data_IF_604369873898
#
_entry.id   IF_604369873898
#
_cell.length_a   1.000
_cell.length_b   1.000
_cell.length_c   1.000
_cell.angle_alpha   90.00
_cell.angle_beta   90.00
_cell.angle_gamma   90.00
#
_symmetry.space_group_name_H-M   'P 1'
#
loop_
_entity.id
_entity.type
_entity.pdbx_description
1 polymer ?
#
# COMPACT_ATOMS: atom_id res chain seq x y z
N UNK A 1 -61.89 10.17 -9.07
CA UNK A 1 -61.15 9.32 -9.30
C UNK A 1 -59.53 9.79 -9.88
N UNK A 2 -59.04 9.90 -9.19
CA UNK A 2 -57.38 10.32 -9.58
C UNK A 2 -56.71 9.52 -9.17
N UNK A 3 -55.48 8.09 -9.20
CA UNK A 3 -54.59 7.56 -8.34
C UNK A 3 -53.30 8.13 -8.89
N UNK A 4 -52.65 8.93 -8.14
CA UNK A 4 -51.31 9.27 -8.03
C UNK A 4 -49.95 8.33 -8.19
N UNK A 5 -50.09 7.30 -8.89
CA UNK A 5 -48.75 6.60 -9.22
C UNK A 5 -47.79 7.29 -8.41
N UNK A 6 -47.20 6.67 -7.57
CA UNK A 6 -45.88 7.31 -6.85
C UNK A 6 -45.09 6.41 -7.87
N UNK A 7 -44.16 7.17 -8.62
CA UNK A 7 -42.68 6.90 -9.81
C UNK A 7 -41.87 6.55 -8.62
N UNK A 8 -40.84 5.85 -8.88
CA UNK A 8 -39.50 5.56 -8.44
C UNK A 8 -38.43 6.46 -7.81
N UNK A 9 -38.74 7.59 -6.24
CA UNK A 9 -37.87 8.13 -6.13
C UNK A 9 -37.02 8.10 -6.22
N UNK A 10 -36.56 8.73 -7.13
CA UNK A 10 -35.25 8.99 -7.68
C UNK A 10 -34.52 10.04 -6.59
N UNK A 11 -33.54 9.55 -5.75
CA UNK A 11 -32.53 10.19 -4.53
C UNK A 11 -31.95 11.16 -4.96
N UNK A 12 -32.51 12.40 -4.68
CA UNK A 12 -32.08 13.56 -4.79
C UNK A 12 -30.14 13.56 -4.13
N UNK A 13 -29.59 14.05 -5.26
CA UNK A 13 -28.43 14.12 -5.33
C UNK A 13 -27.81 15.56 -4.18
N UNK A 14 -27.19 15.29 -3.40
CA UNK A 14 -27.23 16.24 -2.33
C UNK A 14 -25.59 17.50 -2.86
N UNK A 15 -25.70 18.59 -2.54
CA UNK A 15 -24.85 19.52 -3.40
C UNK A 15 -23.08 19.28 -2.41
N UNK A 16 -22.01 19.39 -3.49
CA UNK A 16 -21.51 19.08 -3.14
C UNK A 16 -20.31 20.37 -2.14
N UNK A 17 -20.61 20.38 -1.08
CA UNK A 17 -19.77 21.20 -0.03
C UNK A 17 -18.64 20.54 0.09
N UNK A 18 -17.65 20.97 1.10
CA UNK A 18 -16.48 20.40 1.16
C UNK A 18 -16.45 19.57 2.48
N UNK A 19 -16.38 18.21 1.83
CA UNK A 19 -16.95 16.77 2.63
C UNK A 19 -16.50 16.59 4.15
N UNK A 20 -17.21 16.94 4.67
CA UNK A 20 -16.93 16.82 5.97
C UNK A 20 -16.89 14.69 5.93
N UNK A 21 -15.97 14.18 7.06
CA UNK A 21 -15.66 12.95 7.15
C UNK A 21 -16.59 12.47 7.52
N UNK A 22 -17.48 11.63 6.45
CA UNK A 22 -18.93 10.53 6.54
C UNK A 22 -18.56 9.86 7.65
N UNK A 23 -19.54 10.14 8.64
CA UNK A 23 -19.94 9.08 9.71
C UNK A 23 -20.24 8.01 9.52
N UNK A 24 -20.39 6.58 10.27
CA UNK A 24 -20.43 5.64 9.57
C UNK A 24 -22.29 5.44 9.84
N UNK A 25 -22.82 6.18 10.69
CA UNK A 25 -24.38 6.54 10.99
C UNK A 25 -24.69 7.19 9.68
N UNK A 26 -24.06 8.18 9.05
CA UNK A 26 -24.40 8.89 7.73
C UNK A 26 -24.60 7.96 6.57
N UNK A 27 -23.46 7.41 6.46
CA UNK A 27 -23.34 6.49 5.40
C UNK A 27 -24.69 5.46 5.39
N UNK A 28 -25.23 4.50 6.58
CA UNK A 28 -26.56 4.00 7.11
C UNK A 28 -27.53 4.61 6.69
N UNK A 29 -27.91 5.86 6.88
CA UNK A 29 -28.70 6.74 6.85
C UNK A 29 -28.84 6.92 5.18
N UNK A 30 -27.73 7.29 4.96
CA UNK A 30 -28.32 7.04 3.02
C UNK A 30 -28.76 6.29 2.62
N UNK A 31 -27.85 5.02 2.60
CA UNK A 31 -28.27 3.88 1.92
C UNK A 31 -29.17 3.22 2.40
N UNK A 32 -29.94 3.56 3.43
CA UNK A 32 -31.19 2.82 4.14
C UNK A 32 -32.40 3.82 4.11
N UNK A 33 -32.52 4.43 3.11
CA UNK A 33 -34.10 5.61 3.97
C UNK A 33 -34.82 5.32 4.89
N UNK A 34 -35.29 3.90 4.84
CA UNK A 34 -36.51 3.42 5.33
C UNK A 34 -36.05 2.85 6.97
N UNK A 35 -34.61 3.01 7.39
CA UNK A 35 -34.06 2.84 8.29
C UNK A 35 -34.11 4.11 9.58
N UNK A 36 -35.38 3.51 10.64
CA UNK A 36 -34.99 4.19 11.38
C UNK A 36 -33.62 4.31 12.55
N UNK A 37 -33.79 5.56 13.33
CA UNK A 37 -32.33 5.45 13.95
C UNK A 37 -32.34 4.03 15.10
N UNK A 38 -33.52 3.69 15.28
CA UNK A 38 -33.09 2.06 15.65
C UNK A 38 -32.38 1.49 15.23
N UNK A 39 -32.21 1.34 13.57
CA UNK A 39 -31.99 -0.13 12.66
C UNK A 39 -30.72 0.57 12.43
N UNK A 40 -30.50 2.12 12.22
CA UNK A 40 -28.83 2.02 11.80
C UNK A 40 -28.12 2.00 12.84
N UNK A 41 -28.39 2.32 14.45
CA UNK A 41 -27.78 1.74 15.71
C UNK A 41 -27.36 0.32 15.70
N UNK A 42 -28.77 -0.45 15.41
CA UNK A 42 -28.62 -1.61 15.41
C UNK A 42 -27.57 -2.29 13.98
N UNK A 43 -27.59 -2.03 13.08
CA UNK A 43 -26.57 -2.07 12.00
C UNK A 43 -24.79 -1.28 12.65
N UNK A 44 -24.87 -0.21 13.02
CA UNK A 44 -23.43 -0.02 13.68
C UNK A 44 -22.72 -1.14 14.69
N UNK A 45 -23.91 -1.72 15.69
CA UNK A 45 -23.38 -2.28 16.76
C UNK A 45 -22.91 -3.74 15.53
N UNK A 46 -23.60 -4.14 14.74
CA UNK A 46 -23.41 -5.35 14.16
C UNK A 46 -21.54 -5.23 13.57
N UNK A 47 -21.76 -4.04 12.44
CA UNK A 47 -20.69 -3.49 11.96
C UNK A 47 -19.12 -3.52 12.78
N UNK A 48 -19.83 -2.91 14.38
CA UNK A 48 -18.54 -3.06 14.95
C UNK A 48 -18.23 -4.57 15.37
N UNK A 49 -19.18 -5.03 15.89
CA UNK A 49 -18.66 -6.65 16.20
C UNK A 49 -18.30 -7.57 15.34
N UNK A 50 -18.24 -7.05 13.70
CA UNK A 50 -16.99 -7.57 12.93
C UNK A 50 -15.90 -6.83 12.51
N UNK A 51 -15.57 -5.99 13.59
CA UNK A 51 -14.21 -4.72 13.73
C UNK A 51 -14.46 -3.85 12.69
N UNK A 52 -15.78 -3.15 12.30
CA UNK A 52 -15.73 -2.46 10.88
C UNK A 52 -16.30 -1.16 11.44
N UNK A 53 -15.56 0.02 11.65
CA UNK A 53 -16.39 1.69 12.21
C UNK A 53 -15.60 2.71 11.68
N UNK A 54 -15.62 2.55 10.37
CA UNK A 54 -15.38 3.96 9.88
C UNK A 54 -15.74 3.11 8.16
N UNK A 55 -16.50 4.52 7.34
CA UNK A 55 -16.84 4.18 6.37
C UNK A 55 -16.20 4.06 5.25
N UNK A 56 -14.61 4.42 5.56
CA UNK A 56 -13.82 3.11 4.49
C UNK A 56 -13.94 2.00 4.52
N UNK A 57 -13.80 1.64 6.09
CA UNK A 57 -13.81 0.52 6.31
C UNK A 57 -14.79 -0.71 5.69
N UNK A 58 -15.97 -0.53 6.03
CA UNK A 58 -17.24 -0.74 5.28
C UNK A 58 -17.19 -0.93 3.77
N UNK A 59 -16.91 0.36 2.81
CA UNK A 59 -16.51 0.15 1.59
C UNK A 59 -15.59 -0.63 1.29
N UNK A 60 -14.52 -0.63 1.95
CA UNK A 60 -13.28 -1.94 2.01
C UNK A 60 -14.22 -3.54 1.88
N UNK A 61 -14.73 -3.64 2.82
CA UNK A 61 -15.17 -4.88 2.92
C UNK A 61 -16.34 -5.52 2.29
N UNK A 62 -17.33 -4.49 1.74
CA UNK A 62 -18.32 -4.76 0.60
C UNK A 62 -17.62 -4.57 -1.14
N UNK A 63 -16.47 -4.38 -1.21
CA UNK A 63 -16.04 -4.51 -2.93
C UNK A 63 -15.32 -6.37 -2.47
N UNK A 64 -14.46 -6.33 -1.14
CA UNK A 64 -13.64 -8.04 -0.83
C UNK A 64 -14.47 -8.95 -1.14
N UNK A 65 -13.60 -9.82 -1.86
CA UNK A 65 -14.74 -11.06 -2.23
C UNK A 65 -15.45 -11.98 -1.31
N UNK A 66 -14.58 -11.92 -0.12
CA UNK A 66 -14.75 -12.23 1.43
C UNK A 66 -16.37 -11.89 1.73
N UNK A 67 -16.70 -10.66 1.83
CA UNK A 67 -18.15 -10.46 1.10
C UNK A 67 -18.41 -10.23 3.15
N UNK A 68 -19.25 -8.93 3.31
CA UNK A 68 -19.61 -8.54 4.30
C UNK A 68 -20.45 -9.77 5.30
N UNK A 69 -21.21 -10.25 4.64
CA UNK A 69 -22.45 -11.22 5.37
C UNK A 69 -21.41 -12.46 5.87
N UNK A 70 -20.62 -12.78 5.13
CA UNK A 70 -19.71 -13.95 5.16
C UNK A 70 -19.20 -13.77 6.77
N UNK A 71 -18.68 -12.59 6.85
CA UNK A 71 -18.48 -12.11 8.69
C UNK A 71 -19.24 -11.71 9.23
N UNK A 72 -20.78 -11.76 8.94
CA UNK A 72 -21.90 -11.96 10.03
C UNK A 72 -22.21 -13.12 10.27
N UNK A 73 -22.03 -13.92 9.24
CA UNK A 73 -22.11 -15.65 9.87
C UNK A 73 -20.82 -16.14 10.33
N UNK A 74 -19.97 -15.92 10.32
CA UNK A 74 -18.67 -16.32 11.13
C UNK A 74 -18.86 -16.14 12.84
N UNK A 75 -19.38 -14.61 13.00
CA UNK A 75 -19.46 -14.37 14.17
C UNK A 75 -20.94 -14.26 14.66
N UNK A 76 -22.26 -15.21 13.97
CA UNK A 76 -23.12 -15.90 14.54
C UNK A 76 -24.18 -14.72 14.47
N UNK A 77 -24.26 -13.43 13.51
CA UNK A 77 -25.11 -12.75 13.42
C UNK A 77 -25.89 -12.78 11.96
N UNK A 78 -26.99 -12.06 12.07
CA UNK A 78 -27.97 -12.03 11.34
C UNK A 78 -27.49 -11.01 9.86
N UNK A 79 -27.26 -11.55 8.80
CA UNK A 79 -27.01 -11.38 7.47
C UNK A 79 -27.73 -9.90 6.79
N UNK A 80 -27.26 -9.07 6.23
CA UNK A 80 -27.52 -7.90 5.60
C UNK A 80 -28.35 -9.03 4.53
N UNK A 81 -29.52 -8.01 3.81
CA UNK A 81 -30.36 -8.48 2.96
C UNK A 81 -29.14 -8.21 1.87
N UNK A 82 -29.58 -9.02 0.59
CA UNK A 82 -29.20 -8.69 -0.86
C UNK A 82 -29.39 -6.90 -1.58
N UNK A 83 -30.10 -6.44 -1.30
CA UNK A 83 -31.02 -5.29 -1.44
C UNK A 83 -30.14 -3.80 -0.49
N UNK A 84 -30.59 -4.51 0.66
CA UNK A 84 -29.31 -3.60 1.88
C UNK A 84 -27.73 -3.31 1.26
N UNK A 85 -27.04 -4.51 0.99
CA UNK A 85 -25.57 -4.79 0.67
C UNK A 85 -25.71 -3.85 -0.95
N UNK A 86 -26.15 -4.03 -1.93
CA UNK A 86 -26.52 -3.33 -3.37
C UNK A 86 -26.49 -1.98 -3.15
N UNK A 87 -27.53 -1.22 -2.40
CA UNK A 87 -27.79 0.06 -1.42
C UNK A 87 -26.64 0.67 -1.21
N UNK A 88 -25.70 -0.03 -0.42
CA UNK A 88 -24.70 0.37 0.44
C UNK A 88 -23.47 0.52 -0.55
N UNK A 89 -23.17 -0.52 -1.67
CA UNK A 89 -22.00 -0.53 -2.96
C UNK A 89 -22.44 0.69 -3.38
N UNK A 90 -23.69 1.16 -4.09
CA UNK A 90 -23.55 1.71 -5.17
C UNK A 90 -23.73 3.19 -4.44
N UNK A 91 -23.93 3.39 -3.00
CA UNK A 91 -23.98 4.89 -2.31
C UNK A 91 -22.23 5.23 -2.16
N UNK A 92 -21.52 4.15 -1.61
CA UNK A 92 -20.44 4.55 -1.34
C UNK A 92 -19.28 4.09 -2.34
N UNK A 93 -19.58 3.81 -3.88
CA UNK A 93 -19.28 3.95 -4.98
C UNK A 93 -19.16 5.60 -5.37
N UNK A 94 -20.40 6.20 -5.11
CA UNK A 94 -20.51 7.16 -5.06
C UNK A 94 -19.47 8.27 -4.66
N UNK A 95 -19.25 8.13 -3.40
CA UNK A 95 -18.31 9.04 -2.27
C UNK A 95 -16.65 8.49 -3.21
N UNK A 96 -16.42 9.28 -3.42
CA UNK A 96 -14.48 9.44 -3.95
C UNK A 96 -13.42 9.33 -2.67
N UNK A 97 -13.90 8.57 -2.08
CA UNK A 97 -13.45 7.33 -0.89
C UNK A 97 -12.47 6.86 -1.44
N UNK A 98 -10.84 7.28 -0.95
CA UNK A 98 -9.62 6.91 -1.63
C UNK A 98 -9.50 5.51 -1.89
N UNK A 99 -9.92 4.65 -2.69
CA UNK A 99 -9.73 3.70 -3.55
C UNK A 99 -8.50 2.70 -2.96
N UNK A 100 -8.02 3.28 -2.58
CA UNK A 100 -6.47 3.02 -1.64
C UNK A 100 -6.76 3.76 -0.89
N UNK A 101 -6.79 3.52 0.58
CA UNK A 101 -6.31 3.88 1.71
C UNK A 101 -4.80 3.49 1.94
N UNK A 102 -4.37 4.67 2.34
CA UNK A 102 -2.75 4.70 2.18
C UNK A 102 -2.56 3.53 3.45
N UNK A 103 -1.07 2.84 3.60
CA UNK A 103 -1.53 1.44 4.75
C UNK A 103 -1.32 2.09 5.63
N UNK A 104 -1.27 3.68 6.26
CA UNK A 104 -1.29 3.97 7.20
C UNK A 104 -2.46 4.02 8.06
N UNK A 105 -3.70 3.69 7.07
CA UNK A 105 -5.46 3.55 7.70
C UNK A 105 -5.35 2.14 7.99
N UNK A 106 -4.68 1.43 7.65
CA UNK A 106 -5.14 -0.18 8.01
C UNK A 106 -4.65 -0.54 9.32
N UNK A 107 -5.53 -1.09 10.19
CA UNK A 107 -4.99 -1.82 11.47
C UNK A 107 -4.24 -3.11 11.03
N UNK A 108 -3.45 -3.38 12.07
CA UNK A 108 -3.31 -5.19 12.14
C UNK A 108 -4.15 -6.01 12.10
N UNK A 109 -5.53 -5.73 12.33
CA UNK A 109 -6.70 -6.82 12.47
C UNK A 109 -7.16 -6.53 10.71
N UNK A 110 -7.39 -5.43 10.42
CA UNK A 110 -7.76 -5.60 8.66
C UNK A 110 -7.12 -6.45 8.01
N UNK A 111 -5.76 -6.17 8.51
CA UNK A 111 -4.91 -7.13 7.55
C UNK A 111 -4.66 -8.41 8.34
N UNK A 112 -5.16 -8.55 9.12
CA UNK A 112 -5.32 -10.01 9.44
C UNK A 112 -6.70 -10.89 8.68
N UNK A 113 -7.66 -10.29 8.83
CA UNK A 113 -8.55 -10.65 8.61
C UNK A 113 -8.84 -10.97 7.00
N UNK A 114 -7.81 -9.45 6.58
CA UNK A 114 -8.14 -10.13 4.94
C UNK A 114 -6.69 -11.02 4.45
N UNK A 115 -6.10 -11.51 4.77
CA UNK A 115 -4.97 -12.20 5.07
C UNK A 115 -5.26 -14.05 5.13
N UNK A 116 -6.43 -13.70 6.42
CA UNK A 116 -6.35 -14.61 6.53
C UNK A 116 -8.23 -15.22 7.41
N UNK A 117 -9.06 -15.29 5.89
CA UNK A 117 -10.16 -15.12 5.61
C UNK A 117 -11.05 -16.46 6.16
N UNK A 118 -10.33 -17.66 7.12
CA UNK A 118 -10.50 -18.49 7.97
C UNK A 118 -10.44 -18.59 9.35
N UNK A 119 -10.05 -17.44 9.69
CA UNK A 119 -9.73 -17.06 11.13
C UNK A 119 -10.91 -16.66 12.04
N UNK A 120 -11.20 -17.41 12.79
CA UNK A 120 -12.38 -16.51 13.36
C UNK A 120 -11.97 -15.25 14.73
N UNK A 121 -12.79 -14.61 15.43
CA UNK A 121 -12.73 -13.36 16.05
C UNK A 121 -11.17 -13.48 17.08
N UNK A 122 -11.72 -14.53 17.85
CA UNK A 122 -10.50 -15.20 18.63
C UNK A 122 -9.09 -15.16 18.14
N UNK A 123 -9.17 -15.93 17.24
CA UNK A 123 -7.46 -16.19 16.43
C UNK A 123 -7.30 -14.75 15.96
N UNK A 124 -7.78 -14.15 15.10
CA UNK A 124 -7.49 -12.64 15.15
C UNK A 124 -6.89 -11.77 15.96
N UNK A 125 -7.82 -11.89 17.36
CA UNK A 125 -8.11 -11.04 18.53
C UNK A 125 -6.31 -11.53 19.42
N UNK A 126 -6.24 -13.33 19.36
CA UNK A 126 -5.21 -13.77 19.75
C UNK A 126 -3.86 -13.47 19.08
N UNK A 127 -3.44 -13.15 17.95
CA UNK A 127 -2.75 -13.16 16.52
C UNK A 127 -2.40 -10.89 16.60
N UNK A 128 -3.58 -10.60 16.80
CA UNK A 128 -2.62 -9.26 17.21
C UNK A 128 -2.50 -8.70 18.48
N UNK A 129 -2.71 -9.44 19.65
CA UNK A 129 -2.52 -9.40 20.95
C UNK A 129 -0.64 -9.85 20.55
N UNK A 130 -0.23 -10.79 20.53
CA UNK A 130 0.92 -11.80 20.42
C UNK A 130 1.43 -10.65 19.50
N UNK A 131 1.59 -9.43 18.20
CA UNK A 131 1.92 -8.77 17.66
C UNK A 131 2.29 -7.65 18.06
N UNK A 132 1.33 -7.11 18.98
CA UNK A 132 1.95 -5.86 19.90
C UNK A 132 2.74 -6.26 21.41
N UNK A 133 2.86 -7.42 21.42
CA UNK A 133 3.67 -7.62 22.41
C UNK A 133 4.86 -7.86 21.54
N UNK A 134 5.48 -8.01 20.16
CA UNK A 134 6.60 -7.69 19.93
C UNK A 134 6.85 -6.36 19.26
N UNK A 135 5.95 -5.78 19.94
CA UNK A 135 6.13 -4.23 18.84
C UNK A 135 5.34 -4.04 17.73
N UNK A 136 4.85 -5.07 17.26
CA UNK A 136 3.84 -4.31 16.51
C UNK A 136 2.48 -4.00 16.13
N UNK A 137 2.26 -2.76 16.31
CA UNK A 137 0.93 -2.17 16.75
C UNK A 137 0.31 -1.50 15.31
N UNK A 138 0.98 -1.45 14.21
CA UNK A 138 0.25 -0.98 12.84
C UNK A 138 0.79 -1.88 11.56
N UNK A 139 -0.23 -1.76 10.71
CA UNK A 139 -0.06 -2.77 9.08
C UNK A 139 1.45 -2.49 8.46
N UNK A 140 1.69 -0.72 9.02
CA UNK A 140 2.96 -0.35 8.26
C UNK A 140 3.87 -1.26 9.01
N UNK A 141 3.85 -1.57 10.44
CA UNK A 141 5.06 -2.20 11.50
C UNK A 141 5.23 -3.36 11.31
N UNK A 142 3.82 -4.50 10.79
CA UNK A 142 3.24 -5.30 10.43
C UNK A 142 3.95 -6.00 8.80
N UNK A 143 4.25 -4.79 8.02
CA UNK A 143 4.84 -4.95 6.69
C UNK A 143 6.22 -4.72 6.94
N UNK A 144 7.35 -4.06 7.64
CA UNK A 144 8.22 -3.96 7.59
C UNK A 144 8.87 -5.35 8.52
N UNK A 145 7.92 -5.82 9.74
CA UNK A 145 8.69 -6.87 10.26
C UNK A 145 8.32 -7.96 8.70
N UNK A 146 7.67 -8.62 8.36
CA UNK A 146 7.27 -9.27 7.22
C UNK A 146 8.13 -9.19 6.00
N UNK A 147 9.12 -8.22 6.34
CA UNK A 147 9.63 -7.82 5.22
C UNK A 147 11.03 -7.72 5.05
N UNK A 148 11.59 -7.28 6.76
CA UNK A 148 12.42 -7.59 7.19
C UNK A 148 12.96 -9.65 7.07
N UNK A 149 14.10 -9.96 7.21
CA UNK A 149 14.53 -11.27 7.10
C UNK A 149 14.29 -11.82 8.62
N UNK A 150 14.57 -10.94 9.63
CA UNK A 150 14.15 -11.39 10.79
C UNK A 150 12.74 -11.41 10.98
N UNK A 151 12.35 -13.17 10.93
CA UNK A 151 11.49 -13.39 11.44
C UNK A 151 10.04 -13.41 13.01
N UNK A 152 9.23 -12.71 12.20
CA UNK A 152 8.36 -12.49 13.36
C UNK A 152 7.96 -13.21 14.22
N UNK A 153 8.59 -14.83 13.56
CA UNK A 153 8.35 -16.09 14.67
C UNK A 153 9.36 -15.98 15.46
N UNK A 154 10.37 -15.32 15.08
CA UNK A 154 11.55 -15.72 15.99
C UNK A 154 11.44 -14.41 17.25
N UNK A 155 11.05 -13.16 16.55
CA UNK A 155 10.52 -12.36 17.72
C UNK A 155 9.77 -12.92 18.63
N UNK A 156 8.83 -13.41 18.36
CA UNK A 156 6.92 -14.33 19.08
C UNK A 156 8.20 -15.31 19.71
N UNK A 157 9.43 -16.24 19.44
CA UNK A 157 10.10 -17.16 19.98
C UNK A 157 10.63 -15.83 21.43
N UNK A 158 11.09 -15.11 20.73
CA UNK A 158 12.14 -14.60 22.07
C UNK A 158 11.03 -13.58 23.19
N UNK A 159 9.99 -13.90 22.47
CA UNK A 159 8.90 -13.16 23.71
C UNK A 159 8.07 -14.32 24.46
N UNK A 160 8.57 -15.63 23.97
CA UNK A 160 7.69 -16.79 24.83
C UNK A 160 6.34 -17.05 24.47
N UNK A 161 6.13 -16.59 22.79
CA UNK A 161 4.86 -16.60 22.28
C UNK A 161 5.57 -18.02 21.49
N UNK A 162 4.02 -18.58 20.93
CA UNK A 162 4.13 -19.81 19.77
C UNK A 162 4.26 -18.64 18.08
N UNK A 163 5.02 -19.35 17.95
CA UNK A 163 4.90 -19.00 16.36
C UNK A 163 3.75 -19.10 15.70
N UNK A 164 3.80 -18.17 14.50
CA UNK A 164 3.19 -18.24 13.03
C UNK A 164 3.13 -19.43 12.28
N UNK A 165 2.15 -20.05 11.93
CA UNK A 165 2.61 -20.97 10.78
C UNK A 165 2.72 -20.41 9.49
N UNK A 166 3.84 -21.07 8.79
CA UNK A 166 4.41 -20.57 7.74
C UNK A 166 3.46 -20.26 6.23
N UNK A 167 2.02 -20.65 6.25
CA UNK A 167 0.67 -20.67 5.29
C UNK A 167 0.65 -19.05 5.79
N UNK A 168 0.25 -18.55 7.16
CA UNK A 168 -0.22 -17.20 7.63
C UNK A 168 1.31 -16.22 6.86
N UNK A 169 2.05 -16.70 7.70
CA UNK A 169 3.44 -15.21 7.02
C UNK A 169 3.15 -15.31 5.54
N UNK A 170 3.05 -16.78 4.55
CA UNK A 170 2.78 -15.94 3.12
C UNK A 170 1.64 -15.30 2.73
N UNK A 171 0.55 -15.95 3.53
CA UNK A 171 -0.81 -15.20 3.37
C UNK A 171 -1.01 -13.45 3.19
N UNK A 172 -0.08 -13.26 4.83
CA UNK A 172 -0.09 -12.14 5.30
C UNK A 172 1.01 -11.00 4.12
N UNK A 173 2.43 -11.89 3.68
CA UNK A 173 3.26 -11.20 2.82
C UNK A 173 2.88 -10.56 1.03
N UNK A 174 1.70 -12.07 1.08
CA UNK A 174 0.76 -11.77 0.29
C UNK A 174 -0.14 -10.70 -0.26
N UNK A 175 -0.82 -10.73 0.92
CA UNK A 175 -1.92 -9.72 1.02
C UNK A 175 -1.44 -8.37 1.42
N UNK A 176 -0.15 -8.20 1.52
CA UNK A 176 0.67 -6.67 1.66
C UNK A 176 0.69 -6.39 0.82
N UNK A 177 1.24 -6.98 -0.38
CA UNK A 177 1.97 -7.09 -1.64
C UNK A 177 0.84 -6.73 -2.25
N UNK A 178 -0.55 -7.18 -2.05
CA UNK A 178 -1.77 -6.40 -2.84
C UNK A 178 -2.34 -5.34 -2.51
N UNK A 179 -1.88 -5.14 -1.45
CA UNK A 179 -2.20 -3.45 -1.10
C UNK A 179 -1.50 -2.39 -1.28
N UNK A 180 -0.87 -2.78 -2.35
CA UNK A 180 0.31 -1.94 -3.24
C UNK A 180 0.67 -0.65 -2.55
N UNK A 181 1.32 -0.94 -1.13
CA UNK A 181 1.92 -0.62 -0.37
C UNK A 181 3.09 0.05 -1.05
N UNK A 182 2.90 1.09 -1.29
CA UNK A 182 3.87 1.81 -2.08
C UNK A 182 5.39 1.39 -1.95
N UNK A 183 6.08 0.65 -3.10
CA UNK A 183 7.49 0.91 -3.03
C UNK A 183 7.77 2.02 -2.42
N UNK A 184 7.10 2.99 -2.60
CA UNK A 184 7.41 4.51 -2.20
C UNK A 184 7.27 5.20 -0.89
N UNK A 185 6.41 3.12 -0.03
CA UNK A 185 7.13 3.59 1.58
C UNK A 185 8.79 3.96 1.53
N UNK A 186 9.19 5.12 1.42
CA UNK A 186 10.53 5.70 1.29
C UNK A 186 11.29 4.18 1.75
N UNK A 187 11.80 3.17 1.29
CA UNK A 187 13.03 2.22 1.99
C UNK A 187 13.67 3.24 3.01
N UNK A 188 13.50 2.31 4.13
CA UNK A 188 14.89 2.65 5.42
C UNK A 188 16.09 2.38 4.99
N UNK A 189 17.10 3.29 5.25
CA UNK A 189 18.80 2.98 5.09
C UNK A 189 18.74 1.34 5.20
N UNK A 190 18.05 0.69 6.43
CA UNK A 190 17.99 -0.46 7.22
C UNK A 190 17.88 -1.63 6.65
N UNK A 191 16.52 -1.51 6.06
CA UNK A 191 16.20 -2.59 4.85
C UNK A 191 16.94 -2.32 3.42
N UNK A 192 17.62 -1.81 2.88
CA UNK A 192 18.07 -1.43 2.18
C UNK A 192 19.56 -2.07 1.95
N UNK A 193 20.59 -1.69 3.62
CA UNK A 193 21.31 -2.70 3.46
C UNK A 193 20.98 -4.06 4.24
N UNK A 194 20.49 -4.16 4.47
CA UNK A 194 19.82 -6.01 4.96
C UNK A 194 19.88 -6.46 3.46
N UNK A 195 18.62 -5.86 2.52
CA UNK A 195 18.52 -6.73 1.39
C UNK A 195 20.07 -6.75 0.53
N UNK A 196 20.57 -5.59 0.38
CA UNK A 196 21.98 -5.72 -0.55
C UNK A 196 23.16 -6.86 0.19
N UNK A 197 22.80 -6.63 1.71
CA UNK A 197 24.46 -7.46 1.94
C UNK A 197 23.76 -8.99 2.85
N UNK A 198 22.78 -9.89 2.48
CA UNK A 198 21.99 -10.62 3.11
C UNK A 198 23.03 -11.79 3.99
N UNK A 199 24.11 -11.64 4.32
CA UNK A 199 25.27 -12.58 4.43
C UNK A 199 25.56 -11.06 6.42
N UNK A 200 24.99 -10.32 6.24
CA UNK A 200 25.65 -9.38 7.63
C UNK A 200 24.10 -9.70 8.60
N UNK A 201 24.74 -9.53 10.03
CA UNK A 201 24.03 -9.87 11.49
C UNK A 201 23.38 -8.28 11.41
N UNK A 202 22.98 -8.69 12.73
CA UNK A 202 22.14 -7.19 13.39
C UNK A 202 22.91 -6.36 13.84
N UNK A 203 24.24 -6.55 14.17
CA UNK A 203 25.34 -5.76 14.59
C UNK A 203 26.03 -4.87 13.21
N UNK A 204 25.96 -5.62 12.00
CA UNK A 204 27.05 -5.39 11.12
C UNK A 204 25.97 -4.05 10.25
N UNK A 205 24.75 -4.33 10.04
CA UNK A 205 23.87 -3.11 9.99
C UNK A 205 23.78 -2.09 10.79
N UNK A 206 23.93 -2.09 11.63
CA UNK A 206 23.73 -1.01 12.98
C UNK A 206 25.41 -0.40 12.52
N UNK A 207 26.38 -1.15 12.67
CA UNK A 207 27.53 -0.45 12.56
C UNK A 207 27.45 0.55 10.91
N UNK A 208 26.90 0.01 9.68
CA UNK A 208 26.83 0.13 9.04
C UNK A 208 26.06 1.75 8.84
N UNK A 209 24.64 1.35 9.45
CA UNK A 209 24.32 2.43 9.48
C UNK A 209 24.53 4.22 10.37
N UNK A 210 25.46 3.61 11.45
CA UNK A 210 26.46 4.72 11.87
C UNK A 210 26.97 5.27 11.23
N UNK A 211 28.24 4.19 10.33
CA UNK A 211 28.89 5.40 9.55
C UNK A 211 28.37 5.84 8.56
N UNK A 212 26.86 5.50 7.96
CA UNK A 212 26.51 6.31 6.88
C UNK A 212 26.07 7.64 7.63
N UNK A 213 25.22 7.71 8.47
CA UNK A 213 24.97 8.64 9.28
C UNK A 213 26.17 9.82 9.67
N UNK A 214 27.60 9.05 10.17
CA UNK A 214 28.84 10.03 10.02
C UNK A 214 29.02 10.84 8.92
N UNK A 215 29.09 10.22 8.20
CA UNK A 215 28.68 10.74 6.56
C UNK A 215 27.81 11.71 6.07
N UNK A 216 26.54 11.83 6.70
CA UNK A 216 25.59 12.57 6.05
C UNK A 216 24.70 12.18 5.72
N UNK A 217 24.58 10.57 5.33
CA UNK A 217 23.61 9.62 4.66
C UNK A 217 22.75 9.28 5.93
N UNK A 218 21.93 9.77 5.30
CA UNK A 218 20.11 9.57 6.34
C UNK A 218 19.42 9.21 5.82
N UNK A 219 19.47 8.97 4.34
CA UNK A 219 18.33 8.47 3.25
C UNK A 219 18.77 7.46 2.49
N UNK A 220 17.42 6.58 1.72
CA UNK A 220 17.95 6.23 0.65
C UNK A 220 18.24 6.82 -0.57
N UNK A 221 17.69 7.79 -1.08
CA UNK A 221 17.59 8.95 -1.68
C UNK A 221 19.05 9.53 -1.20
N UNK A 222 20.35 10.17 -0.53
CA UNK A 222 20.81 10.69 -0.36
C UNK A 222 21.89 8.98 -0.44
N UNK A 223 21.93 8.33 -0.02
CA UNK A 223 22.67 7.09 -0.18
C UNK A 223 22.93 6.68 -2.25
N UNK A 224 21.63 7.09 -2.42
CA UNK A 224 21.76 6.54 -3.90
C UNK A 224 22.35 7.74 -4.79
N UNK A 225 22.14 8.92 -4.28
CA UNK A 225 23.07 10.58 -4.78
C UNK A 225 24.86 9.99 -4.46
N UNK A 226 24.96 9.25 -3.31
CA UNK A 226 26.40 9.28 -2.93
C UNK A 226 26.85 8.52 -3.60
N UNK A 227 26.33 7.01 -3.89
CA UNK A 227 26.75 5.89 -4.61
C UNK A 227 27.08 6.26 -6.46
N UNK A 228 26.32 7.05 -6.89
CA UNK A 228 26.22 8.22 -8.35
C UNK A 228 27.00 8.30 -8.15
N UNK A 229 28.21 9.95 -7.13
CA UNK A 229 29.10 10.85 -7.45
C UNK A 229 29.97 10.27 -7.57
N UNK A 230 30.55 11.32 -8.31
CA UNK A 230 32.51 10.72 -8.74
C UNK A 230 33.24 10.52 -7.51
N UNK A 231 32.71 11.68 -6.26
CA UNK A 231 33.72 11.63 -4.73
C UNK A 231 33.48 10.32 -4.47
N UNK A 232 32.52 9.43 -4.51
CA UNK A 232 32.13 8.30 -4.08
C UNK A 232 32.35 7.85 -2.44
N UNK A 233 30.89 7.23 -2.24
CA UNK A 233 30.86 7.32 -0.54
C UNK A 233 31.89 6.51 0.44
N UNK A 234 32.24 5.40 -0.40
CA UNK A 234 33.88 5.39 0.50
C UNK A 234 35.52 6.35 0.40
N UNK A 235 35.32 7.38 -0.33
CA UNK A 235 36.23 8.07 0.16
C UNK A 235 36.03 9.15 1.10
N UNK A 236 34.61 9.32 1.31
CA UNK A 236 34.24 10.44 2.19
C UNK A 236 33.77 9.16 3.50
N UNK A 237 33.55 8.18 3.35
CA UNK A 237 34.11 7.33 4.81
C UNK A 237 35.52 7.38 4.99
N UNK A 238 36.40 7.05 4.37
CA UNK A 238 38.04 7.70 4.52
C UNK A 238 38.36 8.79 5.29
N UNK A 239 37.77 9.83 4.65
CA UNK A 239 37.81 11.50 4.79
C UNK A 239 37.58 11.36 6.48
N UNK A 240 36.59 10.68 7.06
CA UNK A 240 36.18 10.98 8.46
C UNK A 240 36.95 9.51 9.24
N UNK A 241 38.23 9.04 8.33
CA UNK A 241 38.88 8.30 9.18
C UNK A 241 38.04 6.65 9.67
N UNK A 242 36.82 6.79 8.33
CA UNK A 242 35.93 5.52 8.64
C UNK A 242 36.48 4.38 7.95
N UNK A 243 36.37 3.30 8.51
CA UNK A 243 36.59 1.98 6.86
C UNK A 243 35.73 2.04 6.13
N UNK A 244 36.23 1.91 4.82
CA UNK A 244 35.80 1.90 3.47
C UNK A 244 34.59 0.84 3.23
N UNK A 245 33.79 0.85 2.71
CA UNK A 245 32.32 -0.45 2.33
C UNK A 245 33.41 -1.40 1.36
N UNK A 246 32.95 -2.78 1.81
CA UNK A 246 33.42 -3.46 0.31
C UNK A 246 33.36 -3.08 -1.31
N UNK A 247 33.81 -3.64 -2.10
CA UNK A 247 33.04 -3.61 -3.31
C UNK A 247 32.12 -4.40 -3.54
N UNK A 248 31.79 -5.79 -3.25
CA UNK A 248 30.47 -6.85 -3.04
C UNK A 248 29.38 -5.57 -2.31
N UNK A 249 29.36 -4.97 -1.75
CA UNK A 249 28.56 -4.33 -0.55
C UNK A 249 28.27 -3.24 -1.43
N UNK A 250 28.96 -2.33 -2.42
CA UNK A 250 28.55 -1.31 -2.94
C UNK A 250 27.89 -1.73 -4.03
N UNK A 251 28.63 -2.80 -4.93
CA UNK A 251 27.81 -3.39 -6.06
C UNK A 251 26.11 -3.75 -5.54
N UNK A 252 26.18 -4.69 -4.26
CA UNK A 252 24.80 -5.20 -4.32
C UNK A 252 23.94 -3.72 -3.86
N UNK A 253 24.23 -2.82 -3.37
CA UNK A 253 23.41 -1.51 -2.84
C UNK A 253 22.92 -1.21 -4.22
N UNK A 254 24.08 -0.57 -5.36
CA UNK A 254 23.89 -0.02 -6.08
C UNK A 254 22.83 -0.90 -7.47
N UNK A 255 22.78 -2.26 -7.34
CA UNK A 255 21.89 -3.07 -7.89
C UNK A 255 20.71 -2.81 -7.08
N UNK A 256 20.83 -3.01 -6.28
CA UNK A 256 19.40 -2.42 -5.23
C UNK A 256 18.65 -1.29 -5.69
N UNK A 257 19.22 -0.09 -5.94
CA UNK A 257 18.57 1.05 -6.26
C UNK A 257 18.26 1.27 -7.51
N UNK A 258 19.06 0.29 -8.19
CA UNK A 258 18.83 0.64 -9.82
C UNK A 258 17.11 -0.17 -10.02
N UNK A 259 17.08 -1.25 -8.74
CA UNK A 259 15.78 -2.00 -9.20
C UNK A 259 14.46 -1.25 -8.46
N UNK A 260 14.51 -0.09 -7.59
CA UNK A 260 13.94 0.63 -6.73
C UNK A 260 13.32 1.31 -7.97
N UNK A 261 14.24 2.33 -8.56
CA UNK A 261 14.15 3.43 -9.39
C UNK A 261 13.33 2.81 -10.68
N UNK A 262 13.92 1.74 -10.83
CA UNK A 262 13.14 0.95 -12.31
C UNK A 262 11.74 0.65 -11.88
N UNK A 263 11.66 0.67 -10.90
CA UNK A 263 10.41 -0.02 -10.45
C UNK A 263 9.16 1.69 -9.84
N UNK A 264 10.19 2.21 -9.84
CA UNK A 264 9.56 3.97 -9.07
C UNK A 264 9.39 4.35 -10.96
N UNK A 265 10.16 4.67 -12.09
CA UNK A 265 9.87 4.92 -13.16
C UNK A 265 9.05 4.63 -13.75
N UNK A 266 8.60 2.95 -13.56
CA UNK A 266 7.69 2.42 -14.66
C UNK A 266 6.48 2.96 -14.33
N UNK A 267 5.72 3.19 -13.33
CA UNK A 267 4.42 4.08 -12.81
C UNK A 267 4.36 5.22 -14.09
N UNK A 268 5.13 6.13 -14.60
CA UNK A 268 5.05 7.45 -14.80
C UNK A 268 5.17 7.45 -16.54
N UNK A 269 5.02 5.90 -16.98
CA UNK A 269 5.08 5.55 -18.25
C UNK A 269 4.03 5.16 -18.97
N UNK A 270 2.91 4.53 -18.25
CA UNK A 270 2.08 4.17 -19.14
C UNK A 270 0.63 4.87 -19.30
N UNK A 271 0.66 6.39 -18.74
CA UNK A 271 -0.15 7.23 -18.27
C UNK A 271 -0.39 8.05 -19.35
N UNK A 272 0.80 8.31 -20.54
CA UNK A 272 1.28 9.17 -21.09
C UNK A 272 1.11 8.78 -22.30
N UNK A 273 0.72 7.24 -22.84
CA UNK A 273 0.90 6.89 -24.22
C UNK A 273 -0.64 6.85 -24.45
N UNK A 274 -1.75 6.70 -23.48
CA UNK A 274 -3.38 7.30 -24.07
C UNK A 274 -3.21 8.85 -24.09
N UNK A 275 -2.74 9.55 -24.43
CA UNK A 275 -3.04 10.62 -24.83
C UNK A 275 -2.61 11.17 -26.33
N UNK A 276 -1.71 10.57 -26.76
CA UNK A 276 -1.16 11.10 -28.69
C UNK A 276 -1.75 10.16 -29.77
N UNK A 277 -2.79 9.50 -29.21
CA UNK A 277 -3.60 8.70 -29.95
C UNK A 277 -4.71 9.77 -30.96
N UNK A 278 -4.88 10.67 -30.41
CA UNK A 278 -6.34 12.12 -31.42
C UNK A 278 -5.38 13.03 -32.04
N UNK A 279 -4.89 12.83 -33.02
CA UNK A 279 -4.52 14.49 -33.99
C UNK A 279 -3.23 13.98 -34.46
N UNK A 280 -3.34 13.45 -35.43
CA UNK A 280 -1.99 13.65 -37.17
C UNK A 280 -2.80 13.55 -38.17
N UNK A 281 -3.32 14.94 -38.14
CA UNK A 281 -3.98 15.16 -39.64
C UNK A 281 -2.23 15.11 -40.70
N UNK A 282 -1.83 15.14 -41.62
CA UNK A 282 -1.09 14.84 -42.64
C UNK A 282 -1.41 16.19 -43.47
N UNK A 283 -0.62 17.23 -43.50
CA UNK A 283 0.14 17.75 -44.74
C UNK A 283 0.78 17.44 -45.83
N UNK A 284 0.43 17.10 -46.83
CA UNK A 284 0.65 16.40 -48.35
C UNK A 284 2.02 17.08 -48.42
N UNK A 285 2.80 16.35 -49.04
CA UNK A 285 4.19 16.43 -49.89
C UNK A 285 3.90 17.04 -51.24
N UNK A 286 4.74 18.04 -51.66
CA UNK A 286 5.12 18.45 -52.57
C UNK A 286 6.34 19.03 -51.98
N UNK A 287 7.79 19.58 -52.84
CA UNK A 287 7.93 18.64 -54.32
C UNK A 287 9.80 19.10 -54.32
N UNK A 288 10.42 18.71 -55.03
CA UNK A 288 11.48 18.91 -56.30
C UNK A 288 12.86 19.38 -54.93
N UNK A 289 13.88 18.48 -55.29
CA UNK A 289 14.93 18.51 -56.30
C UNK A 289 16.37 19.10 -55.68
N UNK A 290 17.70 18.62 -56.53
CA UNK A 290 18.63 19.22 -55.96
C UNK A 290 20.02 18.64 -55.42
N UNK A 291 20.41 17.16 -55.99
CA UNK A 291 21.21 17.40 -57.25
C UNK A 291 23.14 17.92 -56.32
N UNK A 292 24.23 16.83 -55.86
CA UNK A 292 25.43 17.80 -55.73
C UNK A 292 26.26 16.96 -54.89
N UNK A 293 26.68 16.12 -55.76
CA UNK A 293 28.29 14.95 -55.20
C UNK A 293 29.53 15.58 -55.95
N UNK A 294 30.29 15.80 -54.81
CA UNK A 294 31.19 14.95 -54.24
C UNK A 294 32.38 15.32 -53.39
N UNK A 295 33.59 14.89 -52.85
CA UNK A 295 34.69 14.72 -52.60
C UNK A 295 35.58 16.02 -51.46
N UNK A 296 36.22 16.11 -50.31
CA UNK A 296 37.54 15.94 -50.83
C UNK A 296 37.99 15.92 -49.20
N UNK A 297 39.21 15.18 -48.97
CA UNK A 297 40.17 15.45 -48.17
C UNK A 297 40.12 15.78 -46.89
N UNK A 298 41.16 14.69 -45.81
CA UNK A 298 41.99 14.61 -45.01
C UNK A 298 43.46 15.81 -44.80
N UNK A 299 43.17 15.40 -43.24
CA UNK A 299 44.26 16.03 -42.27
C UNK A 299 44.32 17.07 -41.79
N UNK A 300 45.22 17.58 -40.84
CA UNK A 300 46.20 16.72 -40.03
C UNK A 300 45.97 15.30 -39.24
#
# INVERSE_FOLDING_TARGET
GQEYAAGPGTCPLMPAEPRQAWQLEDALEACCPSWGPKDVAQAELKLAKVGIYTVPGLARVLRGKSGLNRRFQDAGLKTFSPSTLSALREQLAGLDLPTSPALEAWTVEDTLYAACPKWGEEDVTNAVAKLRQVGVDSAVDLAKVLRRRSDVNKQLQDAGLKAFHQSTLSALREHLATLDVPANTAWTLEEALWTACPKWGEEDVAAALRKLALVGVDSVATLAKELRGKSGLNKRLQDEGLKAFSQPTLSGLRALLAKLEAAAGGTAGEGAAEAAAEGTVLPGADALAGVGVPRQAAGP
#
